data_IF_328807421860
#
_entry.id   IF_328807421860
#
_cell.length_a   1.000
_cell.length_b   1.000
_cell.length_c   1.000
_cell.angle_alpha   90.00
_cell.angle_beta   90.00
_cell.angle_gamma   90.00
#
_symmetry.space_group_name_H-M   'P 1'
#
loop_
_entity.id
_entity.type
_entity.pdbx_description
1 polymer ?
#
# COMPACT_ATOMS: atom_id res chain seq x y z
N UNK A 1 -47.44 81.36 8.93
CA UNK A 1 -46.73 81.13 8.47
C UNK A 1 -45.93 79.40 9.26
N UNK A 2 -45.87 78.47 8.98
CA UNK A 2 -45.77 77.16 9.79
C UNK A 2 -43.68 77.33 8.82
N UNK A 3 -43.17 77.32 9.95
CA UNK A 3 -41.70 76.53 9.48
C UNK A 3 -41.58 75.56 9.19
N UNK A 4 -41.41 74.92 8.01
CA UNK A 4 -41.16 73.06 7.40
C UNK A 4 -39.96 73.13 8.10
N UNK A 5 -39.41 72.15 8.94
CA UNK A 5 -38.08 72.24 9.40
C UNK A 5 -37.43 70.78 8.49
N UNK A 6 -36.90 71.65 7.75
CA UNK A 6 -36.40 70.41 6.45
C UNK A 6 -35.42 69.45 6.90
N UNK A 7 -35.05 69.74 7.98
CA UNK A 7 -34.02 68.33 8.98
C UNK A 7 -35.10 67.55 9.08
N UNK A 8 -36.25 67.20 8.98
CA UNK A 8 -37.19 66.12 9.91
C UNK A 8 -37.41 65.47 8.43
N UNK A 9 -37.43 66.13 7.72
CA UNK A 9 -37.78 65.42 5.91
C UNK A 9 -37.04 64.87 5.72
N UNK A 10 -35.64 65.64 5.44
CA UNK A 10 -34.42 64.83 5.11
C UNK A 10 -34.20 63.15 5.97
N UNK A 11 -34.33 63.24 7.21
CA UNK A 11 -33.71 62.10 8.29
C UNK A 11 -34.98 61.39 7.66
N UNK A 12 -36.20 61.14 7.07
CA UNK A 12 -37.25 60.46 7.07
C UNK A 12 -37.42 59.47 6.08
N UNK A 13 -36.73 60.91 4.84
CA UNK A 13 -36.23 60.43 3.48
C UNK A 13 -35.25 59.21 3.52
N UNK A 14 -33.92 59.45 4.53
CA UNK A 14 -33.03 58.49 4.44
C UNK A 14 -33.79 57.39 5.06
N UNK A 15 -34.55 57.74 6.07
CA UNK A 15 -34.90 56.31 6.67
C UNK A 15 -35.84 55.35 5.74
N UNK A 16 -36.50 56.04 4.85
CA UNK A 16 -37.16 55.49 4.00
C UNK A 16 -36.45 54.52 2.78
N UNK A 17 -34.95 55.16 2.69
CA UNK A 17 -34.24 54.75 1.72
C UNK A 17 -33.25 53.09 2.52
N UNK A 18 -33.38 53.52 3.68
CA UNK A 18 -32.96 52.47 4.38
C UNK A 18 -33.63 51.20 4.38
N UNK A 19 -34.66 50.93 4.15
CA UNK A 19 -35.64 49.76 4.30
C UNK A 19 -36.01 49.18 3.05
N UNK A 20 -35.67 50.04 1.90
CA UNK A 20 -35.78 49.74 0.32
C UNK A 20 -34.71 48.81 -0.29
N UNK A 21 -33.99 48.42 0.98
CA UNK A 21 -32.12 48.20 0.43
C UNK A 21 -32.33 46.27 0.40
N UNK A 22 -33.20 45.93 1.43
CA UNK A 22 -33.39 44.63 1.33
C UNK A 22 -34.28 44.00 -0.10
N UNK A 23 -34.28 44.14 -1.26
CA UNK A 23 -34.15 43.15 -2.06
C UNK A 23 -33.89 41.83 -1.51
N UNK A 24 -34.88 40.74 -1.26
CA UNK A 24 -34.37 39.60 -1.39
C UNK A 24 -34.55 39.14 -2.44
N UNK A 25 -34.13 39.39 -3.70
CA UNK A 25 -33.45 38.93 -4.80
C UNK A 25 -32.88 37.59 -4.84
N UNK A 26 -33.65 36.42 -5.08
CA UNK A 26 -33.64 35.41 -5.42
C UNK A 26 -32.48 35.53 -6.69
N UNK A 27 -31.04 35.65 -6.18
CA UNK A 27 -29.72 35.86 -6.75
C UNK A 27 -29.77 34.28 -7.52
N UNK A 28 -29.55 34.50 -9.15
CA UNK A 28 -29.78 33.17 -9.64
C UNK A 28 -28.49 32.56 -9.07
N UNK A 29 -27.25 32.65 -8.48
CA UNK A 29 -26.05 32.40 -7.78
C UNK A 29 -27.08 31.09 -6.88
N UNK A 30 -27.98 32.07 -6.01
CA UNK A 30 -29.03 31.32 -4.46
C UNK A 30 -30.06 30.00 -5.52
N UNK A 31 -30.44 29.95 -6.57
CA UNK A 31 -31.19 29.06 -7.50
C UNK A 31 -30.19 28.22 -7.63
N UNK A 32 -28.78 28.55 -8.08
CA UNK A 32 -27.76 27.77 -8.57
C UNK A 32 -27.54 26.93 -7.83
N UNK A 33 -27.31 27.23 -6.34
CA UNK A 33 -26.51 26.93 -4.58
C UNK A 33 -28.17 25.69 -4.24
N UNK A 34 -28.81 25.97 -4.57
CA UNK A 34 -30.56 25.62 -4.36
C UNK A 34 -30.65 24.28 -5.26
N UNK A 35 -29.97 24.12 -6.82
CA UNK A 35 -30.40 23.45 -7.60
C UNK A 35 -28.64 22.73 -7.87
N UNK A 36 -27.93 22.98 -7.02
CA UNK A 36 -26.70 22.08 -6.83
C UNK A 36 -26.50 21.21 -6.20
N UNK A 37 -26.75 19.60 -6.74
CA UNK A 37 -26.50 18.37 -6.19
C UNK A 37 -25.47 18.04 -5.69
N UNK A 38 -25.23 18.50 -3.86
CA UNK A 38 -24.38 18.05 -3.37
C UNK A 38 -24.02 16.29 -3.18
N UNK A 39 -22.53 16.40 -3.14
CA UNK A 39 -22.67 14.59 -2.59
C UNK A 39 -22.14 14.45 -1.39
N UNK A 40 -21.55 13.34 -0.96
CA UNK A 40 -21.13 12.65 0.07
C UNK A 40 -19.61 12.40 -0.26
N UNK A 41 -18.34 12.79 0.28
CA UNK A 41 -17.28 12.56 0.33
C UNK A 41 -16.77 11.79 1.45
N UNK A 42 -15.57 10.89 1.55
CA UNK A 42 -14.97 10.19 2.39
C UNK A 42 -13.44 10.10 2.80
N UNK A 43 -12.71 11.24 3.77
CA UNK A 43 -12.21 11.75 4.29
C UNK A 43 -10.77 10.74 4.45
N UNK A 44 -10.11 10.97 4.12
CA UNK A 44 -8.64 10.07 4.51
C UNK A 44 -8.36 10.83 6.62
N UNK A 45 -8.78 10.21 7.11
CA UNK A 45 -7.57 10.84 8.49
C UNK A 45 -6.62 10.38 8.53
N UNK A 46 -6.41 9.41 8.71
CA UNK A 46 -4.91 8.59 8.56
C UNK A 46 -4.84 7.23 8.21
N UNK A 47 -4.14 6.85 7.36
CA UNK A 47 -3.62 5.86 7.23
C UNK A 47 -2.91 4.99 7.71
N UNK A 48 -3.21 3.63 8.54
CA UNK A 48 -2.79 2.86 9.72
C UNK A 48 -1.85 1.92 9.29
N UNK A 49 -1.62 1.28 8.15
CA UNK A 49 -1.03 0.72 7.20
C UNK A 49 -1.55 0.27 5.88
N UNK A 50 -0.38 0.04 5.19
CA UNK A 50 -0.62 0.05 3.60
C UNK A 50 0.13 -0.91 3.12
N UNK A 51 0.65 -1.99 4.21
CA UNK A 51 1.35 -2.99 3.93
C UNK A 51 0.65 -4.35 4.21
N UNK A 52 1.07 -5.52 3.65
CA UNK A 52 0.94 -6.90 3.63
C UNK A 52 1.83 -7.50 3.56
N UNK A 53 2.58 -7.83 5.03
CA UNK A 53 3.12 -9.28 5.03
C UNK A 53 2.90 -10.40 4.96
N UNK A 54 3.63 -11.22 3.62
CA UNK A 54 3.04 -12.51 3.17
C UNK A 54 3.72 -13.21 4.64
N UNK A 55 2.60 -14.19 4.96
CA UNK A 55 2.41 -15.10 6.04
C UNK A 55 2.66 -14.30 7.60
N UNK A 56 2.22 -13.16 7.62
CA UNK A 56 1.85 -12.76 8.99
C UNK A 56 0.52 -12.73 8.93
N UNK A 57 -0.25 -13.37 9.42
CA UNK A 57 -1.71 -13.95 9.75
C UNK A 57 -2.56 -12.59 10.25
N UNK A 58 -2.04 -11.63 10.99
CA UNK A 58 -2.29 -10.45 11.68
C UNK A 58 -2.03 -9.17 11.05
N UNK A 59 -0.87 -9.29 9.69
CA UNK A 59 -1.05 -8.36 8.66
C UNK A 59 -1.82 -7.74 8.24
N UNK A 60 -2.46 -6.51 8.07
CA UNK A 60 -3.09 -5.82 7.67
C UNK A 60 -2.89 -4.70 7.20
N UNK A 61 -3.91 -4.16 5.91
CA UNK A 61 -4.44 -2.77 5.47
C UNK A 61 -5.41 -2.14 6.67
N UNK A 62 -5.21 -0.99 6.92
CA UNK A 62 -5.74 -0.11 7.52
C UNK A 62 -5.89 1.38 7.20
N UNK A 63 -7.16 1.82 7.74
CA UNK A 63 -7.33 3.25 7.24
C UNK A 63 -8.61 4.15 8.39
N UNK A 64 -8.94 4.87 8.81
CA UNK A 64 -9.24 6.04 9.50
C UNK A 64 -10.17 7.03 8.69
N UNK A 65 -11.17 6.65 8.32
CA UNK A 65 -12.05 7.40 7.55
C UNK A 65 -13.15 8.74 7.92
N UNK A 66 -13.76 9.80 7.62
CA UNK A 66 -14.74 10.51 7.58
C UNK A 66 -15.42 10.77 6.48
N UNK A 67 -16.99 10.83 7.32
CA UNK A 67 -17.90 11.06 6.37
C UNK A 67 -18.06 12.58 6.57
N UNK A 68 -18.37 13.02 5.46
CA UNK A 68 -18.97 13.95 5.35
C UNK A 68 -20.44 14.41 3.75
N UNK A 69 -21.45 15.15 4.49
CA UNK A 69 -22.69 15.05 3.23
C UNK A 69 -23.29 16.18 3.88
N UNK A 70 -23.74 16.63 2.68
CA UNK A 70 -24.93 18.59 3.18
C UNK A 70 -25.74 18.10 4.51
N UNK A 71 -26.19 16.52 5.34
CA UNK A 71 -26.78 16.76 6.37
C UNK A 71 -25.31 16.20 7.89
N UNK A 72 -24.17 16.28 7.29
CA UNK A 72 -22.51 16.64 8.48
C UNK A 72 -22.63 14.66 8.21
N UNK A 73 -23.06 14.19 7.29
CA UNK A 73 -22.62 12.65 7.65
C UNK A 73 -24.08 11.83 7.53
N UNK A 74 -25.46 12.33 8.22
CA UNK A 74 -26.63 11.63 8.37
C UNK A 74 -27.03 10.96 7.33
N UNK A 75 -26.99 11.57 5.91
CA UNK A 75 -27.71 10.59 4.66
C UNK A 75 -26.75 9.58 4.77
N UNK A 76 -25.66 9.18 5.22
CA UNK A 76 -25.13 7.93 4.70
C UNK A 76 -26.05 6.61 5.53
N UNK A 77 -26.42 5.44 5.12
CA UNK A 77 -26.92 4.34 5.67
C UNK A 77 -25.70 3.22 5.62
N UNK A 78 -24.75 2.84 5.16
CA UNK A 78 -23.54 2.11 5.09
C UNK A 78 -22.21 2.83 4.23
N UNK A 79 -21.29 1.68 4.09
CA UNK A 79 -20.37 1.56 3.59
C UNK A 79 -20.02 0.37 2.77
N UNK A 80 -19.88 0.01 1.58
CA UNK A 80 -19.32 -1.15 0.99
C UNK A 80 -18.28 -1.00 0.48
N UNK A 81 -17.11 -2.22 1.17
CA UNK A 81 -15.84 -1.85 0.87
C UNK A 81 -15.75 -3.24 0.13
N UNK A 82 -15.23 -3.06 -1.29
CA UNK A 82 -14.37 -3.92 -2.46
C UNK A 82 -13.32 -3.59 -2.54
N UNK A 83 -12.55 -5.41 -2.80
CA UNK A 83 -11.58 -5.18 -2.97
C UNK A 83 -11.19 -6.09 -4.11
N UNK A 84 -9.98 -5.80 -4.70
CA UNK A 84 -9.40 -6.51 -6.20
C UNK A 84 -8.39 -6.42 -5.85
N UNK A 85 -6.95 -7.24 -6.56
CA UNK A 85 -5.86 -7.87 -6.55
C UNK A 85 -5.17 -7.50 -8.02
N UNK A 86 -3.98 -6.81 -8.06
CA UNK A 86 -3.47 -6.58 -8.95
C UNK A 86 -1.93 -7.38 -9.07
N UNK A 87 -2.03 -8.17 -9.55
CA UNK A 87 -0.61 -8.99 -9.94
C UNK A 87 0.52 -7.89 -11.00
N UNK A 88 1.33 -7.25 -10.26
CA UNK A 88 3.11 -7.00 -10.67
C UNK A 88 3.68 -7.85 -10.42
N UNK A 89 3.75 -9.45 -10.87
CA UNK A 89 4.86 -10.34 -10.59
C UNK A 89 4.42 -11.87 -11.79
N UNK A 90 4.18 -10.92 -12.86
CA UNK A 90 3.52 -11.80 -13.89
C UNK A 90 4.53 -13.30 -14.06
N UNK A 91 5.21 -13.50 -13.26
CA UNK A 91 5.99 -14.79 -13.41
C UNK A 91 5.01 -16.08 -12.17
N UNK A 92 4.54 -15.77 -11.47
CA UNK A 92 3.74 -16.07 -10.12
C UNK A 92 2.20 -16.69 -10.39
N UNK A 93 1.73 -16.23 -11.35
CA UNK A 93 0.74 -16.34 -11.44
C UNK A 93 -0.45 -16.04 -12.39
N UNK A 94 -1.91 -15.27 -12.21
CA UNK A 94 -2.77 -14.95 -13.27
C UNK A 94 -2.29 -13.91 -14.76
N UNK A 95 -1.59 -12.87 -13.69
CA UNK A 95 -1.01 -11.87 -14.30
C UNK A 95 -2.12 -10.78 -15.13
N UNK A 96 -2.50 -10.72 -14.17
CA UNK A 96 -4.22 -9.96 -14.38
C UNK A 96 -5.08 -9.16 -13.28
N UNK A 97 -5.09 -8.15 -13.06
CA UNK A 97 -6.09 -7.52 -12.08
C UNK A 97 -7.32 -8.15 -12.00
N UNK A 98 -7.57 -8.67 -11.03
CA UNK A 98 -8.93 -9.21 -10.60
C UNK A 98 -10.00 -8.51 -10.36
N UNK A 99 -11.22 -8.78 -10.83
CA UNK A 99 -12.98 -7.99 -10.62
C UNK A 99 -12.57 -7.62 -9.22
N UNK A 100 -13.00 -6.59 -8.82
CA UNK A 100 -14.21 -5.70 -7.54
C UNK A 100 -14.97 -6.84 -7.19
N UNK A 101 -14.32 -7.02 -5.87
CA UNK A 101 -15.23 -7.96 -5.02
C UNK A 101 -16.07 -7.34 -3.80
N UNK A 102 -17.29 -7.63 -3.58
CA UNK A 102 -17.71 -7.11 -2.30
C UNK A 102 -17.14 -8.14 -1.59
N UNK A 103 -16.12 -7.09 -0.31
CA UNK A 103 -15.85 -7.98 1.05
C UNK A 103 -16.54 -7.50 2.30
N UNK A 104 -17.02 -6.85 2.28
CA UNK A 104 -17.81 -6.15 3.66
C UNK A 104 -18.87 -4.93 3.34
N UNK A 105 -19.84 -4.76 4.23
CA UNK A 105 -20.51 -4.06 3.97
C UNK A 105 -20.32 -3.50 5.83
N UNK A 106 -19.69 -1.75 5.95
CA UNK A 106 -20.04 -1.65 7.51
C UNK A 106 -21.54 -0.48 7.69
N UNK A 107 -22.16 -0.97 8.68
CA UNK A 107 -23.40 -0.59 8.70
C UNK A 107 -23.24 0.80 9.88
N UNK A 108 -23.27 2.13 9.02
CA UNK A 108 -24.20 3.14 10.53
C UNK A 108 -23.67 3.07 11.51
N UNK A 109 -24.22 1.54 12.24
CA UNK A 109 -24.83 1.43 13.67
C UNK A 109 -23.29 1.30 14.05
N UNK A 110 -22.07 1.37 13.30
CA UNK A 110 -20.87 1.44 14.20
C UNK A 110 -20.24 2.29 14.11
N UNK A 111 -20.26 3.75 13.74
CA UNK A 111 -19.58 4.87 13.14
C UNK A 111 -19.77 5.56 14.80
N UNK A 112 -18.75 5.98 14.70
CA UNK A 112 -18.95 7.05 15.85
C UNK A 112 -18.23 8.43 15.26
N UNK A 113 -18.69 9.51 16.57
CA UNK A 113 -18.35 10.92 16.43
C UNK A 113 -17.21 11.62 16.59
N UNK A 114 -16.36 12.04 15.29
CA UNK A 114 -15.13 12.57 15.17
C UNK A 114 -15.34 14.19 16.41
N UNK A 115 -13.81 14.64 15.89
CA UNK A 115 -13.49 15.78 16.77
C UNK A 115 -14.43 16.62 16.17
N UNK A 116 -15.03 16.69 15.22
CA UNK A 116 -15.42 17.75 14.32
C UNK A 116 -17.05 17.77 13.75
N UNK A 117 -17.39 16.89 14.72
CA UNK A 117 -19.17 16.25 14.78
C UNK A 117 -19.09 15.46 13.90
N UNK A 118 -18.73 15.11 12.83
CA UNK A 118 -18.81 14.22 11.28
C UNK A 118 -18.58 12.76 12.12
N UNK A 119 -19.35 11.86 11.21
CA UNK A 119 -18.68 10.92 11.53
C UNK A 119 -18.11 9.75 10.90
N UNK A 120 -17.41 9.07 12.06
CA UNK A 120 -15.78 8.25 11.85
C UNK A 120 -15.96 6.72 12.07
N UNK A 121 -15.16 6.04 11.24
CA UNK A 121 -14.97 4.71 11.37
C UNK A 121 -13.47 4.73 11.09
N UNK A 122 -13.09 3.30 11.90
CA UNK A 122 -11.89 2.56 11.37
C UNK A 122 -12.02 1.21 10.42
N UNK A 123 -11.52 0.80 9.55
CA UNK A 123 -11.34 0.02 8.50
C UNK A 123 -10.07 -0.71 8.77
N UNK A 124 -10.38 -2.28 8.83
CA UNK A 124 -9.18 -2.82 8.92
C UNK A 124 -9.82 -4.51 8.03
N UNK A 125 -8.23 -4.55 7.08
CA UNK A 125 -8.63 -5.54 6.48
C UNK A 125 -7.50 -6.99 6.44
N UNK A 126 -7.22 -7.87 6.81
CA UNK A 126 -6.28 -8.94 6.99
C UNK A 126 -5.97 -9.61 5.48
N UNK A 127 -4.12 -9.59 5.18
CA UNK A 127 -4.08 -10.28 3.97
C UNK A 127 -5.05 -11.88 3.90
N UNK A 128 -5.19 -12.97 4.79
CA UNK A 128 -5.99 -13.83 4.75
C UNK A 128 -7.68 -13.57 4.27
N UNK A 129 -8.16 -12.47 4.42
CA UNK A 129 -8.94 -12.04 4.52
C UNK A 129 -9.45 -11.31 2.88
N UNK A 130 -8.33 -10.78 2.53
CA UNK A 130 -8.44 -10.55 1.04
C UNK A 130 -8.04 -11.51 0.34
N UNK A 131 -6.92 -12.19 0.56
CA UNK A 131 -7.44 -13.52 -0.26
C UNK A 131 -8.58 -14.08 -0.44
N UNK A 132 -9.40 -14.39 0.52
CA UNK A 132 -10.56 -14.98 0.45
C UNK A 132 -11.49 -14.15 -0.46
N UNK A 133 -11.77 -13.08 -0.12
CA UNK A 133 -12.77 -12.04 -0.66
C UNK A 133 -12.39 -12.00 -2.06
N UNK A 134 -10.95 -12.03 -2.49
CA UNK A 134 -10.71 -11.90 -3.88
C UNK A 134 -10.61 -13.24 -4.84
N UNK A 135 -10.51 -14.36 -4.26
CA UNK A 135 -10.44 -15.79 -4.63
C UNK A 135 -9.18 -16.52 -5.05
N UNK A 136 -7.94 -15.05 -4.54
CA UNK A 136 -6.36 -15.26 -4.73
C UNK A 136 -6.26 -16.37 -3.98
N UNK A 137 -5.45 -17.09 -4.59
CA UNK A 137 -4.51 -18.30 -3.71
C UNK A 137 -2.97 -17.49 -3.00
N UNK A 138 -2.60 -17.88 -1.66
CA UNK A 138 -1.50 -17.33 -1.08
C UNK A 138 -0.45 -18.05 -2.24
N UNK A 139 -0.41 -19.14 -2.96
CA UNK A 139 0.62 -19.10 -3.96
C UNK A 139 0.64 -18.51 -5.24
N UNK A 140 -0.65 -17.62 -5.34
CA UNK A 140 -0.31 -16.66 -6.33
C UNK A 140 -0.02 -15.06 -6.50
N UNK A 141 0.31 -15.24 -5.45
CA UNK A 141 1.28 -13.72 -4.73
C UNK A 141 2.77 -13.65 -4.54
N UNK A 142 2.87 -12.51 -4.49
CA UNK A 142 4.65 -12.33 -4.35
C UNK A 142 4.96 -10.99 -4.00
N UNK A 143 5.68 -10.64 -3.70
CA UNK A 143 6.60 -9.12 -3.12
C UNK A 143 6.06 -8.13 -4.20
N UNK A 144 5.38 -7.30 -3.71
CA UNK A 144 5.60 -6.11 -4.61
C UNK A 144 4.35 -5.95 -5.51
N UNK A 145 3.34 -7.25 -5.53
CA UNK A 145 1.59 -7.01 -5.88
C UNK A 145 1.07 -6.59 -5.36
N UNK A 146 -0.19 -5.88 -5.42
CA UNK A 146 -1.28 -5.02 -5.03
C UNK A 146 -2.45 -5.72 -4.56
N UNK A 147 -3.25 -5.29 -3.06
CA UNK A 147 -4.29 -5.04 -3.23
C UNK A 147 -5.02 -4.01 -3.47
N UNK A 148 -6.10 -3.56 -3.91
CA UNK A 148 -7.01 -2.36 -3.97
C UNK A 148 -8.44 -2.38 -3.31
N UNK A 149 -8.11 -1.74 -2.30
CA UNK A 149 -9.24 -1.65 -1.41
C UNK A 149 -10.39 -0.21 -1.48
N UNK A 150 -11.39 -0.46 -2.25
CA UNK A 150 -12.56 0.78 -2.55
C UNK A 150 -13.38 0.89 -1.91
N UNK A 151 -14.09 2.06 -1.17
CA UNK A 151 -14.76 2.32 -0.92
C UNK A 151 -16.04 2.71 -1.46
N UNK A 152 -17.41 2.42 -1.32
CA UNK A 152 -18.62 3.12 -1.65
C UNK A 152 -19.22 3.99 -0.62
N UNK A 153 -20.04 4.78 -0.46
CA UNK A 153 -21.03 5.18 0.34
C UNK A 153 -22.08 5.06 -0.40
N UNK A 154 -23.42 4.19 0.70
CA UNK A 154 -24.76 4.10 0.24
C UNK A 154 -25.43 4.89 1.35
N UNK A 155 -25.59 6.24 -0.07
CA UNK A 155 -26.69 7.26 0.73
C UNK A 155 -28.81 6.77 1.12
N UNK A 156 -29.18 7.35 1.95
CA UNK A 156 -30.66 6.71 2.23
C UNK A 156 -31.73 7.04 1.01
N UNK A 157 -31.06 7.97 0.14
CA UNK A 157 -31.70 8.43 -0.93
C UNK A 157 -31.45 7.40 -2.54
N UNK A 158 -30.69 6.15 -1.91
CA UNK A 158 -30.65 4.93 -2.94
C UNK A 158 -28.93 5.06 -4.08
N UNK A 159 -28.71 6.97 -3.43
CA UNK A 159 -27.37 7.62 -4.50
C UNK A 159 -26.05 6.75 -3.87
N UNK A 160 -24.86 6.21 -4.66
CA UNK A 160 -23.74 5.80 -4.31
C UNK A 160 -22.36 6.46 -4.77
N UNK A 161 -21.45 6.83 -3.72
CA UNK A 161 -20.26 7.33 -4.49
C UNK A 161 -18.90 6.54 -3.60
N UNK A 162 -18.41 6.76 -4.81
CA UNK A 162 -17.41 5.62 -4.81
C UNK A 162 -15.76 6.66 -5.90
N UNK A 163 -14.84 5.55 -5.51
CA UNK A 163 -13.75 5.82 -6.82
C UNK A 163 -14.26 7.14 -8.11
N UNK A 164 -15.12 6.06 -8.90
CA UNK A 164 -15.61 6.81 -10.46
C UNK A 164 -16.49 8.27 -10.68
N UNK A 165 -16.20 8.49 -8.73
CA UNK A 165 -17.11 9.71 -8.73
C UNK A 165 -16.48 11.31 -8.27
N UNK A 166 -15.15 10.76 -8.13
CA UNK A 166 -14.35 11.26 -7.62
C UNK A 166 -13.23 12.47 -8.80
N UNK A 167 -13.68 13.46 -8.39
CA UNK A 167 -13.05 14.71 -8.95
C UNK A 167 -11.71 15.26 -8.73
N UNK A 168 -10.92 15.70 -9.69
CA UNK A 168 -9.23 15.99 -9.57
C UNK A 168 -9.99 17.05 -8.10
N UNK A 169 -10.86 17.68 -7.76
CA UNK A 169 -10.85 18.80 -6.10
C UNK A 169 -11.03 17.79 -4.68
N UNK A 170 -11.52 16.51 -4.94
CA UNK A 170 -11.89 15.50 -4.10
C UNK A 170 -10.69 15.15 -3.63
N UNK A 171 -9.43 14.38 -4.41
CA UNK A 171 -8.16 13.79 -4.36
C UNK A 171 -7.49 14.71 -3.77
N UNK A 172 -7.49 16.00 -4.01
CA UNK A 172 -6.60 16.95 -3.10
C UNK A 172 -6.27 17.39 -1.50
N UNK A 173 -5.42 17.73 -0.93
CA UNK A 173 -5.34 17.92 0.36
C UNK A 173 -6.32 18.44 1.16
N UNK A 174 -7.13 19.15 0.50
CA UNK A 174 -8.30 19.78 1.20
C UNK A 174 -9.46 18.88 1.88
N UNK A 175 -9.61 17.60 0.55
CA UNK A 175 -10.60 16.85 0.63
C UNK A 175 -10.21 15.20 1.46
N UNK A 176 -9.03 14.80 0.53
CA UNK A 176 -8.77 13.53 0.87
C UNK A 176 -9.47 12.65 0.91
N UNK A 177 -9.86 12.37 -0.18
CA UNK A 177 -11.19 10.95 -0.40
C UNK A 177 -10.81 10.61 -1.51
N UNK A 178 -10.08 9.42 -1.75
CA UNK A 178 -9.38 8.97 -2.95
C UNK A 178 -10.56 8.10 -2.83
N UNK A 179 -11.15 7.21 -1.91
CA UNK A 179 -11.97 6.05 -2.19
C UNK A 179 -11.66 4.96 -2.45
N UNK A 180 -10.33 5.00 -2.76
CA UNK A 180 -9.16 3.86 -2.94
C UNK A 180 -7.87 3.68 -2.60
N UNK A 181 -7.64 2.72 -2.21
CA UNK A 181 -6.31 2.67 -1.24
C UNK A 181 -5.66 1.25 -1.93
N UNK A 182 -4.14 1.59 -2.50
CA UNK A 182 -3.24 0.29 -2.83
C UNK A 182 -3.01 -0.48 -1.22
N UNK A 183 -2.79 -1.29 -1.29
CA UNK A 183 -2.39 -2.27 0.49
C UNK A 183 -1.26 -3.66 -0.96
N UNK A 184 0.01 -2.81 -0.56
CA UNK A 184 1.30 -3.55 -1.13
C UNK A 184 1.63 -5.07 -0.70
N UNK A 185 1.71 -6.00 -1.09
CA UNK A 185 1.96 -7.46 -0.49
C UNK A 185 4.01 -7.00 -0.32
N UNK A 186 3.99 -7.29 0.87
CA UNK A 186 5.39 -7.07 1.17
C UNK A 186 6.23 -8.57 2.02
N UNK A 187 7.20 -8.75 1.40
CA UNK A 187 7.34 -10.10 2.06
C UNK A 187 9.02 -9.89 3.32
N UNK A 188 8.05 -9.98 4.53
CA UNK A 188 9.17 -9.56 5.83
C UNK A 188 10.30 -10.40 5.98
N UNK A 189 11.51 -10.30 6.07
CA UNK A 189 12.67 -11.38 6.78
C UNK A 189 12.02 -12.55 7.29
N UNK A 190 12.13 -13.88 7.13
CA UNK A 190 11.92 -14.56 8.37
C UNK A 190 13.35 -15.26 9.14
N UNK A 191 13.14 -16.01 10.26
CA UNK A 191 13.85 -16.84 10.47
C UNK A 191 14.73 -17.62 9.52
N UNK A 192 15.88 -17.68 9.59
CA UNK A 192 16.69 -18.67 8.36
C UNK A 192 16.37 -20.03 9.00
N UNK A 193 16.40 -21.12 8.43
CA UNK A 193 16.30 -22.69 9.19
C UNK A 193 17.79 -22.99 9.65
N UNK A 194 18.09 -22.95 10.72
CA UNK A 194 19.02 -23.21 11.87
C UNK A 194 19.77 -24.54 11.66
N UNK A 195 21.01 -24.44 11.59
CA UNK A 195 21.44 -25.78 11.10
C UNK A 195 22.65 -25.05 9.58
N UNK A 196 23.63 -25.91 9.25
CA UNK A 196 24.69 -25.70 8.15
C UNK A 196 23.92 -25.52 6.71
N UNK A 197 24.43 -24.70 6.50
CA UNK A 197 23.87 -23.81 5.32
C UNK A 197 25.15 -24.54 4.50
N UNK A 198 25.11 -24.87 3.11
CA UNK A 198 26.30 -25.48 2.26
C UNK A 198 26.13 -24.31 0.89
N UNK A 199 27.02 -23.72 0.97
CA UNK A 199 27.85 -23.00 -0.31
C UNK A 199 28.64 -23.57 -1.15
N UNK A 200 28.11 -23.93 -2.52
CA UNK A 200 28.22 -24.80 -3.75
C UNK A 200 29.16 -23.73 -4.42
N UNK A 201 30.61 -23.12 -4.81
CA UNK A 201 31.19 -22.29 -5.53
C UNK A 201 32.17 -23.10 -6.59
N UNK A 202 32.02 -22.45 -7.83
CA UNK A 202 32.88 -22.65 -8.96
C UNK A 202 33.57 -21.77 -9.72
N UNK A 203 34.49 -21.67 -10.57
CA UNK A 203 34.71 -20.33 -11.31
C UNK A 203 35.15 -21.56 -13.04
N UNK A 204 34.17 -21.25 -13.74
CA UNK A 204 34.22 -21.96 -14.74
C UNK A 204 35.62 -21.48 -15.78
N UNK A 205 36.71 -20.60 -15.72
CA UNK A 205 37.81 -20.31 -16.22
C UNK A 205 38.73 -20.96 -15.54
N UNK A 206 39.20 -20.87 -14.42
CA UNK A 206 39.52 -21.77 -13.08
C UNK A 206 40.72 -21.02 -12.64
N UNK A 207 40.15 -19.51 -12.71
CA UNK A 207 41.24 -18.89 -12.18
C UNK A 207 40.73 -17.66 -10.88
N UNK A 208 39.82 -18.39 -10.61
CA UNK A 208 39.03 -17.45 -8.92
C UNK A 208 38.19 -16.77 -9.61
N UNK A 209 37.56 -16.22 -7.89
CA UNK A 209 36.09 -15.18 -8.97
C UNK A 209 36.77 -13.76 -8.55
N UNK A 210 38.23 -13.86 -9.64
CA UNK A 210 39.08 -12.04 -9.94
C UNK A 210 38.60 -11.14 -8.44
N UNK A 211 38.38 -11.12 -6.96
CA UNK A 211 38.31 -10.10 -6.09
C UNK A 211 36.42 -9.78 -6.37
N UNK A 212 35.32 -10.60 -6.91
CA UNK A 212 34.24 -11.27 -6.37
C UNK A 212 34.00 -12.36 -5.10
N UNK A 213 32.57 -11.60 -4.43
CA UNK A 213 32.31 -12.25 -3.47
C UNK A 213 30.98 -12.47 -2.94
N UNK A 214 30.93 -13.65 -2.63
CA UNK A 214 29.30 -13.50 -1.70
C UNK A 214 29.47 -12.91 -0.07
N UNK A 215 29.13 -11.85 0.05
CA UNK A 215 28.54 -11.43 2.06
C UNK A 215 27.03 -12.29 2.24
N UNK A 216 27.35 -13.09 3.03
CA UNK A 216 26.23 -13.24 3.58
C UNK A 216 26.29 -13.08 5.07
N UNK A 217 25.19 -12.03 4.93
CA UNK A 217 24.80 -11.26 6.60
C UNK A 217 23.80 -12.26 7.28
N UNK A 218 24.12 -12.42 8.80
CA UNK A 218 23.68 -13.59 9.74
C UNK A 218 23.30 -12.58 10.66
N UNK A 219 21.71 -11.99 11.49
CA UNK A 219 21.83 -11.47 12.38
C UNK A 219 23.17 -9.89 12.52
N UNK A 220 23.23 -9.60 11.08
CA UNK A 220 24.14 -8.33 11.07
C UNK A 220 26.05 -8.62 11.49
N UNK A 221 26.04 -9.99 11.13
CA UNK A 221 27.16 -10.25 11.27
C UNK A 221 27.63 -10.90 9.79
N UNK A 222 28.67 -10.18 9.16
CA UNK A 222 28.71 -10.55 7.56
C UNK A 222 29.91 -11.35 7.51
N UNK A 223 29.63 -12.20 6.84
CA UNK A 223 30.57 -13.56 6.42
C UNK A 223 30.97 -13.90 4.59
N UNK A 224 32.00 -13.51 4.53
CA UNK A 224 32.83 -13.68 2.87
C UNK A 224 32.83 -15.12 2.18
N UNK A 225 32.53 -14.96 1.23
CA UNK A 225 32.50 -16.60 0.45
C UNK A 225 32.91 -16.18 -0.93
N UNK A 226 33.94 -16.85 -1.34
CA UNK A 226 34.56 -17.07 -3.19
C UNK A 226 35.19 -18.41 -3.33
N UNK A 227 35.67 -18.40 -4.36
CA UNK A 227 36.78 -19.28 -4.82
C UNK A 227 37.67 -18.19 -4.63
N UNK A 228 38.98 -18.65 -4.24
CA UNK A 228 40.24 -18.47 -4.18
C UNK A 228 41.20 -18.76 -4.76
N UNK A 229 42.64 -18.13 -5.08
CA UNK A 229 43.01 -18.52 -5.39
C UNK A 229 43.97 -19.58 -5.66
N UNK A 230 44.13 -20.08 -4.12
CA UNK A 230 44.16 -21.45 -4.35
C UNK A 230 43.61 -22.63 -4.71
N UNK A 231 42.16 -22.28 -4.50
CA UNK A 231 41.25 -22.92 -5.14
C UNK A 231 40.76 -23.18 -6.59
N UNK A 232 41.11 -21.94 -6.88
CA UNK A 232 40.66 -21.76 -8.23
C UNK A 232 39.62 -22.00 -9.09
N UNK A 233 39.05 -23.08 -9.12
CA UNK A 233 37.88 -23.53 -9.91
C UNK A 233 36.88 -24.00 -8.94
N UNK A 234 36.92 -23.91 -7.76
CA UNK A 234 35.98 -24.63 -6.82
C UNK A 234 36.50 -24.71 -5.84
N UNK A 235 34.68 -24.20 -4.87
CA UNK A 235 35.54 -24.17 -2.98
C UNK A 235 33.89 -24.65 -2.69
N UNK A 236 33.57 -25.46 -1.58
CA UNK A 236 32.27 -25.99 -0.84
C UNK A 236 32.47 -25.47 0.56
N UNK A 237 31.64 -24.47 1.23
CA UNK A 237 32.06 -23.92 2.54
C UNK A 237 30.71 -24.17 3.26
N UNK A 238 30.77 -24.10 4.48
CA UNK A 238 29.63 -24.15 5.47
C UNK A 238 29.66 -22.93 6.39
N UNK A 239 28.18 -22.51 6.12
CA UNK A 239 28.16 -21.66 7.16
C UNK A 239 27.07 -21.92 7.88
N UNK A 240 27.55 -21.75 10.10
CA UNK A 240 26.73 -23.01 10.11
C UNK A 240 25.30 -21.66 10.78
N UNK A 241 23.94 -21.56 10.71
CA UNK A 241 23.30 -20.65 11.22
C UNK A 241 22.26 -21.33 12.85
N UNK A 242 23.44 -20.46 13.91
CA UNK A 242 22.86 -20.66 15.09
C UNK A 242 20.95 -20.61 15.10
N UNK A 243 20.19 -21.69 16.12
CA UNK A 243 18.96 -21.57 16.19
C UNK A 243 18.54 -20.35 17.19
N UNK A 244 17.56 -19.61 16.86
CA UNK A 244 17.04 -18.46 17.04
C UNK A 244 17.53 -16.91 16.32
N UNK A 245 18.54 -17.53 15.63
CA UNK A 245 18.90 -16.20 14.28
C UNK A 245 17.46 -15.85 14.27
N UNK A 246 17.43 -14.49 13.85
CA UNK A 246 16.30 -13.52 12.74
C UNK A 246 16.16 -13.21 11.44
N UNK A 247 17.56 -12.78 11.12
CA UNK A 247 17.59 -12.00 9.59
C UNK A 247 18.85 -12.89 9.07
N UNK A 248 18.39 -12.97 7.74
CA UNK A 248 19.72 -13.40 7.00
C UNK A 248 19.41 -12.44 6.03
N UNK A 249 20.56 -12.38 5.21
CA UNK A 249 21.07 -11.52 3.89
C UNK A 249 21.90 -12.10 3.21
N UNK A 250 21.45 -11.95 2.34
CA UNK A 250 22.72 -12.43 0.65
C UNK A 250 22.94 -11.78 -0.38
N UNK A 251 24.35 -11.40 -0.45
CA UNK A 251 24.72 -10.09 -1.69
C UNK A 251 25.93 -10.58 -2.60
N UNK A 252 25.87 -10.30 -3.50
CA UNK A 252 27.06 -10.40 -4.44
C UNK A 252 27.89 -9.22 -4.50
N UNK A 253 29.24 -9.40 -4.34
CA UNK A 253 30.07 -7.99 -4.76
C UNK A 253 30.86 -8.38 -5.99
N UNK A 254 30.81 -7.24 -6.69
CA UNK A 254 31.23 -7.80 -8.08
C UNK A 254 32.65 -7.69 -8.38
N UNK A 255 33.27 -8.11 -8.97
CA UNK A 255 34.58 -8.65 -9.00
C UNK A 255 34.90 -8.00 -10.84
N UNK A 256 36.28 -8.69 -11.20
CA UNK A 256 36.22 -9.19 -12.23
C UNK A 256 35.57 -10.40 -12.90
N UNK A 257 35.16 -10.28 -14.34
CA UNK A 257 34.69 -11.61 -14.75
C UNK A 257 33.83 -11.68 -14.20
N UNK A 258 32.72 -11.86 -13.69
CA UNK A 258 31.44 -11.92 -12.99
C UNK A 258 30.69 -12.98 -14.04
N UNK A 259 30.66 -12.64 -14.89
CA UNK A 259 30.29 -13.42 -15.66
C UNK A 259 30.59 -15.63 -15.83
N UNK A 260 31.77 -15.49 -14.91
CA UNK A 260 32.25 -16.98 -14.89
C UNK A 260 31.51 -18.09 -13.51
N UNK A 261 31.20 -17.02 -12.92
CA UNK A 261 30.80 -17.55 -11.58
C UNK A 261 29.69 -18.16 -11.15
N UNK A 262 30.10 -19.17 -10.84
CA UNK A 262 28.61 -20.37 -10.55
C UNK A 262 28.68 -20.53 -8.60
N UNK A 263 28.04 -20.53 -8.78
CA UNK A 263 27.06 -21.01 -7.12
C UNK A 263 25.87 -21.41 -6.28
N UNK A 264 25.42 -21.96 -5.76
CA UNK A 264 24.51 -22.88 -5.23
C UNK A 264 24.27 -22.79 -3.53
N UNK A 265 23.64 -21.91 -3.00
CA UNK A 265 22.84 -22.17 -1.70
C UNK A 265 22.15 -22.85 -1.09
N UNK A 266 22.27 -24.14 -0.38
CA UNK A 266 21.68 -24.66 0.37
C UNK A 266 21.56 -24.78 1.44
N UNK A 267 20.11 -24.03 2.51
CA UNK A 267 20.20 -24.06 3.84
C UNK A 267 19.78 -25.66 4.10
N UNK A 268 20.21 -25.50 5.83
CA UNK A 268 20.19 -26.56 6.55
C UNK A 268 18.46 -27.59 6.24
N UNK A 269 17.66 -27.47 5.86
CA UNK A 269 16.68 -27.92 5.71
C UNK A 269 16.30 -28.51 4.47
N UNK A 270 17.69 -28.74 3.24
CA UNK A 270 18.13 -28.94 1.87
C UNK A 270 17.30 -28.32 1.26
N UNK A 271 16.68 -27.14 1.30
CA UNK A 271 16.46 -26.07 0.16
C UNK A 271 17.37 -25.89 -0.42
N UNK A 272 17.57 -25.59 -1.94
CA UNK A 272 18.45 -24.26 -2.46
C UNK A 272 17.33 -22.84 -2.53
N UNK A 273 18.09 -22.26 -1.92
CA UNK A 273 17.58 -20.81 -1.72
C UNK A 273 18.36 -19.76 -2.95
N UNK A 274 19.37 -19.93 -3.45
CA UNK A 274 19.68 -19.14 -4.43
C UNK A 274 20.74 -19.96 -5.46
N UNK A 275 20.79 -19.71 -6.87
CA UNK A 275 22.08 -20.13 -7.72
C UNK A 275 21.84 -19.66 -8.57
N UNK A 276 23.41 -19.55 -9.31
CA UNK A 276 23.73 -18.85 -9.97
C UNK A 276 24.54 -19.82 -10.99
N UNK A 277 24.24 -19.83 -12.83
CA UNK A 277 24.81 -20.38 -12.97
C UNK A 277 26.12 -20.02 -14.40
N UNK A 278 27.17 -20.08 -14.00
CA UNK A 278 28.08 -19.65 -15.23
C UNK A 278 28.07 -19.35 -16.67
N UNK A 279 28.04 -18.30 -17.31
CA UNK A 279 27.72 -17.61 -19.02
C UNK A 279 26.37 -18.34 -19.14
N UNK A 280 25.58 -17.72 -17.92
CA UNK A 280 24.00 -17.57 -18.01
C UNK A 280 23.94 -16.39 -18.94
N UNK A 281 22.18 -16.18 -18.94
CA UNK A 281 21.94 -15.16 -19.77
C UNK A 281 21.74 -13.51 -18.78
N UNK A 282 22.60 -13.86 -18.02
CA UNK A 282 22.79 -12.54 -16.78
C UNK A 282 23.62 -12.74 -15.65
N UNK A 283 24.50 -12.15 -15.81
CA UNK A 283 25.77 -12.01 -14.66
C UNK A 283 25.15 -11.85 -12.97
N UNK A 284 25.25 -12.28 -12.26
CA UNK A 284 24.78 -12.18 -10.74
C UNK A 284 24.89 -10.39 -10.37
N UNK A 285 23.57 -10.23 -10.27
CA UNK A 285 23.23 -9.12 -9.87
C UNK A 285 23.98 -8.39 -8.54
N UNK A 286 24.98 -7.71 -8.69
CA UNK A 286 26.05 -6.53 -7.64
C UNK A 286 25.14 -5.66 -6.84
N UNK A 287 25.16 -5.79 -5.23
CA UNK A 287 25.14 -4.94 -4.76
C UNK A 287 23.39 -4.86 -4.62
N UNK A 288 22.70 -5.75 -4.73
CA UNK A 288 21.49 -6.02 -4.45
C UNK A 288 21.28 -7.12 -3.36
N UNK A 289 19.90 -7.14 -2.43
CA UNK A 289 19.58 -8.22 -2.16
C UNK A 289 19.69 -9.59 -2.98
N UNK A 290 20.21 -10.54 -2.58
CA UNK A 290 19.29 -11.78 -3.32
C UNK A 290 18.76 -12.81 -3.00
N UNK A 291 18.82 -12.92 -1.43
CA UNK A 291 17.43 -13.52 -1.24
C UNK A 291 15.90 -13.17 -1.56
N UNK A 292 14.93 -14.36 -1.89
CA UNK A 292 13.31 -13.98 -1.98
C UNK A 292 12.76 -14.19 -0.49
N UNK A 293 12.58 -13.10 0.21
CA UNK A 293 11.84 -13.73 1.26
C UNK A 293 10.72 -14.55 1.25
N UNK A 294 10.13 -14.09 0.32
CA UNK A 294 8.60 -14.40 -0.18
C UNK A 294 8.53 -16.03 0.04
N UNK A 295 9.64 -16.58 -0.01
CA UNK A 295 9.82 -18.28 -0.25
C UNK A 295 9.75 -18.39 1.27
N UNK A 296 9.23 -18.96 1.94
CA UNK A 296 9.34 -18.87 3.53
C UNK A 296 10.04 -20.37 4.20
N UNK A 297 11.18 -20.76 3.21
CA UNK A 297 11.83 -22.09 3.47
C UNK A 297 13.39 -22.06 3.35
N UNK A 298 13.54 -20.89 3.83
CA UNK A 298 15.15 -20.74 3.80
C UNK A 298 15.79 -20.71 5.38
#
# INVERSE_FOLDING_TARGET
MMKINYKYFSVLALASLLFSSCDEGTAIVDDITADTERGAILRTVSVTSNELPIGVAEGFFGVDLEIQDVENGALVESVEVYANFKDNTPDNGKGATTTDLLVETIAKSTFTVGPFGFPRFSYQITLPELLTGTGVAESEIDGGDEFRVRFALVLSDGRTFSFAQNSGTLTGTFFASPFLYTATVVCPPSPPASGDWIIDMSDAYGDSWNGASLTITLDGTANEFLVDAAEATASTETLTVPPGSEVISIRFNSGSFDGEIAFTITSANGNVILSQEAYSAADPVAGVELINYCIKNF
#
